data_IF_971182311917
#
_entry.id   IF_971182311917
#
_cell.length_a   1.000
_cell.length_b   1.000
_cell.length_c   1.000
_cell.angle_alpha   90.00
_cell.angle_beta   90.00
_cell.angle_gamma   90.00
#
_symmetry.space_group_name_H-M   'P 1'
#
loop_
_entity.id
_entity.type
_entity.pdbx_description
1 polymer ?
#
# COMPACT_ATOMS: atom_id res chain seq x y z
N UNK A 1 29.42 -17.69 -13.27
CA UNK A 1 29.78 -15.97 -13.21
C UNK A 1 28.52 -15.39 -13.08
N UNK A 2 27.46 -15.73 -13.85
CA UNK A 2 25.81 -14.97 -14.03
C UNK A 2 25.24 -15.51 -13.17
N UNK A 3 25.10 -16.43 -12.70
CA UNK A 3 23.98 -16.56 -10.84
C UNK A 3 24.69 -15.65 -9.80
N UNK A 4 26.10 -15.63 -9.49
CA UNK A 4 26.62 -15.40 -8.50
C UNK A 4 26.34 -13.88 -8.34
N UNK A 5 26.61 -12.94 -9.65
CA UNK A 5 25.78 -11.77 -9.95
C UNK A 5 24.74 -11.48 -10.23
N UNK A 6 23.47 -12.56 -10.54
CA UNK A 6 22.34 -12.37 -10.09
C UNK A 6 21.49 -12.15 -8.66
N UNK A 7 21.77 -13.15 -8.19
CA UNK A 7 21.80 -13.67 -6.27
C UNK A 7 22.07 -12.02 -5.83
N UNK A 8 23.61 -11.37 -6.22
CA UNK A 8 23.63 -10.32 -5.65
C UNK A 8 22.71 -9.15 -6.06
N UNK A 9 22.45 -9.39 -7.06
CA UNK A 9 21.56 -7.71 -7.40
C UNK A 9 19.83 -7.64 -7.19
N UNK A 10 19.99 -8.96 -6.75
CA UNK A 10 18.27 -9.72 -6.11
C UNK A 10 18.44 -9.30 -4.56
N UNK A 11 19.31 -9.61 -3.78
CA UNK A 11 20.02 -9.15 -2.42
C UNK A 11 20.01 -7.64 -2.11
N UNK A 12 20.80 -7.31 -3.44
CA UNK A 12 20.97 -5.77 -3.26
C UNK A 12 19.46 -4.90 -3.21
N UNK A 13 18.87 -5.09 -4.13
CA UNK A 13 17.47 -4.75 -4.62
C UNK A 13 16.85 -5.44 -3.08
N UNK A 14 16.24 -6.41 -2.35
CA UNK A 14 15.82 -6.61 -1.69
C UNK A 14 16.31 -5.52 -0.16
N UNK A 15 17.66 -5.09 -0.05
CA UNK A 15 17.76 -4.22 1.05
C UNK A 15 17.33 -2.55 0.81
N UNK A 16 17.74 -2.41 -0.56
CA UNK A 16 17.41 -0.65 -0.77
C UNK A 16 15.77 -0.86 -0.29
N UNK A 17 14.91 -1.94 -1.04
CA UNK A 17 13.27 -2.17 -0.80
C UNK A 17 13.18 -1.90 1.23
N UNK A 18 13.97 -3.09 1.76
CA UNK A 18 13.98 -3.09 3.35
C UNK A 18 13.89 -1.57 3.55
N UNK A 19 14.84 -0.52 3.36
CA UNK A 19 15.75 0.61 3.31
C UNK A 19 14.35 1.36 3.68
N UNK A 20 13.37 1.63 2.34
CA UNK A 20 12.31 2.38 1.60
C UNK A 20 11.04 2.41 3.10
N UNK A 21 10.84 0.53 3.27
CA UNK A 21 10.07 0.14 4.10
C UNK A 21 10.23 0.86 5.54
N UNK A 22 12.04 0.44 5.97
CA UNK A 22 12.06 0.65 7.66
C UNK A 22 11.60 2.57 7.74
N UNK A 23 12.31 3.18 6.79
CA UNK A 23 12.27 4.36 6.78
C UNK A 23 10.01 5.16 6.76
N UNK A 24 9.31 4.50 6.13
CA UNK A 24 8.38 4.62 6.39
C UNK A 24 7.58 3.91 7.46
N UNK A 25 8.08 2.99 8.11
CA UNK A 25 7.63 2.58 9.42
C UNK A 25 7.72 3.43 10.33
N UNK A 26 9.57 3.83 10.33
CA UNK A 26 10.20 4.67 11.77
C UNK A 26 9.01 5.44 11.29
N UNK A 27 9.11 6.29 10.22
CA UNK A 27 7.96 7.23 10.62
C UNK A 27 6.82 7.56 10.94
N UNK A 28 6.22 6.41 10.55
CA UNK A 28 4.93 6.21 10.61
C UNK A 28 4.70 6.09 12.99
N UNK A 29 5.78 5.35 12.88
CA UNK A 29 5.91 5.04 14.74
C UNK A 29 6.26 6.55 15.52
N UNK A 30 7.10 7.56 14.77
CA UNK A 30 6.94 8.97 15.11
C UNK A 30 6.19 9.07 15.96
N UNK A 31 5.03 9.66 14.85
CA UNK A 31 3.76 9.90 14.67
C UNK A 31 2.90 9.48 15.05
N UNK A 32 2.98 8.18 15.62
CA UNK A 32 2.18 7.63 16.77
C UNK A 32 0.97 7.00 15.46
N UNK A 33 1.12 6.79 13.70
CA UNK A 33 0.33 5.64 13.61
C UNK A 33 0.47 4.48 13.11
N UNK A 34 -0.20 3.37 12.99
CA UNK A 34 -0.41 1.78 13.05
C UNK A 34 -0.45 2.11 11.92
N UNK A 35 0.86 2.11 10.77
CA UNK A 35 0.75 2.03 9.49
C UNK A 35 0.16 0.62 9.23
N UNK A 36 0.01 -0.68 9.58
CA UNK A 36 -0.53 -2.03 9.15
C UNK A 36 -1.66 -1.35 8.93
N UNK A 37 -2.75 -1.00 9.72
CA UNK A 37 -4.12 -1.20 9.52
C UNK A 37 -4.34 0.25 8.00
N UNK A 38 -3.32 0.95 8.15
CA UNK A 38 -3.95 1.98 6.91
C UNK A 38 -3.59 1.08 5.91
N UNK A 39 -2.15 0.31 5.81
CA UNK A 39 -2.30 -0.44 4.38
C UNK A 39 -3.00 -1.21 4.27
N UNK A 40 -3.35 -2.08 5.13
CA UNK A 40 -4.40 -3.08 5.52
C UNK A 40 -6.02 -2.27 4.43
N UNK A 41 -6.47 -1.05 5.07
CA UNK A 41 -6.94 -0.32 4.26
C UNK A 41 -7.13 -0.22 3.14
N UNK A 42 -5.84 0.38 2.66
CA UNK A 42 -5.31 0.75 0.97
C UNK A 42 -5.51 -0.32 0.19
N UNK A 43 -5.38 -1.96 1.26
CA UNK A 43 -5.63 -2.89 0.66
C UNK A 43 -6.33 -3.57 0.00
N UNK A 44 -7.44 -3.36 1.26
CA UNK A 44 -8.87 -3.58 0.65
C UNK A 44 -9.70 -2.29 -0.33
N UNK A 45 -9.37 -1.53 -0.10
CA UNK A 45 -9.87 -0.55 -1.39
C UNK A 45 -8.97 -0.43 -2.99
N UNK A 46 -8.55 -1.18 -3.14
CA UNK A 46 -7.49 -1.92 -3.87
C UNK A 46 -8.64 -2.86 -4.50
N UNK A 47 -8.50 -3.62 -3.97
CA UNK A 47 -8.89 -5.34 -4.55
C UNK A 47 -10.46 -4.78 -4.74
N UNK A 48 -11.06 -4.33 -4.47
CA UNK A 48 -12.64 -3.51 -4.61
C UNK A 48 -12.06 -2.83 -6.24
N UNK A 49 -11.27 -3.27 -6.20
CA UNK A 49 -10.70 -2.58 -8.17
C UNK A 49 -11.04 -3.93 -9.00
N UNK A 50 -11.00 -5.30 -8.56
CA UNK A 50 -11.07 -6.44 -9.10
C UNK A 50 -11.99 -6.61 -9.72
N UNK A 51 -12.46 -6.79 -10.82
CA UNK A 51 -14.13 -7.52 -11.42
C UNK A 51 -14.33 -8.84 -10.86
N UNK A 52 -15.70 -9.78 -11.51
CA UNK A 52 -15.79 -10.65 -10.76
C UNK A 52 -14.24 -11.44 -10.87
N UNK A 53 -13.96 -12.13 -11.67
CA UNK A 53 -13.19 -12.64 -12.42
C UNK A 53 -11.43 -12.72 -11.44
N UNK A 54 -11.69 -11.60 -10.88
CA UNK A 54 -10.65 -11.19 -10.09
C UNK A 54 -9.74 -10.38 -10.71
N UNK A 55 -9.88 -10.03 -11.63
CA UNK A 55 -8.75 -9.48 -12.55
C UNK A 55 -9.32 -7.86 -12.87
N UNK A 56 -8.24 -6.92 -12.70
CA UNK A 56 -8.45 -5.44 -12.90
C UNK A 56 -9.09 -4.78 -14.02
N UNK A 57 -9.93 -4.22 -13.83
CA UNK A 57 -10.59 -3.40 -15.29
C UNK A 57 -9.56 -2.69 -16.25
N UNK A 58 -9.02 -2.78 -17.11
CA UNK A 58 -7.93 -2.23 -17.70
C UNK A 58 -8.72 -1.03 -18.85
N UNK A 59 -8.05 0.26 -18.69
CA UNK A 59 -8.55 0.54 -19.99
C UNK A 59 -7.27 0.51 -21.13
N UNK A 60 -7.32 0.90 -22.41
CA UNK A 60 -6.52 0.39 -23.70
C UNK A 60 -4.99 1.19 -23.02
N UNK A 61 -4.61 1.80 -22.03
CA UNK A 61 -3.25 2.27 -22.26
C UNK A 61 -2.59 1.52 -21.14
N UNK A 62 -3.57 0.84 -20.55
CA UNK A 62 -2.59 -0.50 -19.77
C UNK A 62 -3.33 0.26 -18.05
N UNK A 63 -4.24 1.54 -17.69
CA UNK A 63 -4.16 1.99 -16.67
C UNK A 63 -5.62 1.43 -16.07
N UNK A 64 -4.91 0.54 -14.90
CA UNK A 64 -6.30 0.23 -13.98
C UNK A 64 -7.75 1.24 -13.60
N UNK A 65 -8.80 0.80 -14.12
CA UNK A 65 -9.98 1.36 -14.04
C UNK A 65 -10.65 1.80 -12.92
N UNK A 66 -11.46 2.55 -12.18
CA UNK A 66 -12.33 2.33 -11.15
C UNK A 66 -13.49 1.51 -11.72
N UNK A 67 -13.93 0.28 -11.10
CA UNK A 67 -15.06 -0.44 -11.73
C UNK A 67 -16.55 -0.61 -10.68
N UNK A 68 -17.30 -0.60 -11.03
CA UNK A 68 -18.75 -0.05 -10.66
C UNK A 68 -18.89 -0.71 -8.90
N UNK A 69 -17.74 -1.31 -8.49
CA UNK A 69 -17.69 -1.73 -7.09
C UNK A 69 -17.12 -1.00 -6.22
N UNK A 70 -15.87 -0.30 -7.06
CA UNK A 70 -14.79 0.32 -6.29
C UNK A 70 -15.02 0.76 -5.28
N UNK A 71 -14.71 1.26 -4.18
CA UNK A 71 -14.87 1.67 -2.69
C UNK A 71 -13.61 2.52 -2.81
N UNK A 72 -13.36 3.66 -2.10
CA UNK A 72 -12.19 4.58 -1.97
C UNK A 72 -11.85 4.24 -0.26
N UNK A 73 -10.21 4.31 -0.13
CA UNK A 73 -10.00 3.77 1.04
C UNK A 73 -10.17 5.43 2.32
N UNK A 74 -11.01 4.24 3.84
CA UNK A 74 -11.50 5.63 4.45
C UNK A 74 -10.54 5.49 5.77
N UNK A 75 -9.02 6.17 4.95
CA UNK A 75 -8.26 6.31 6.15
C UNK A 75 -8.49 7.33 7.61
N UNK A 76 -9.43 8.57 7.16
CA UNK A 76 -9.69 8.88 8.36
C UNK A 76 -10.56 8.38 9.21
N UNK A 77 -11.06 7.41 8.94
CA UNK A 77 -11.82 6.47 9.64
C UNK A 77 -10.88 5.51 10.60
N UNK A 78 -9.79 4.88 9.71
CA UNK A 78 -8.61 3.88 10.02
C UNK A 78 -7.88 5.06 11.52
N UNK A 79 -7.50 6.16 11.33
CA UNK A 79 -7.05 7.07 12.10
C UNK A 79 -7.71 7.37 13.40
N UNK A 80 -9.25 7.87 13.11
CA UNK A 80 -10.20 7.62 14.42
C UNK A 80 -10.38 6.49 15.03
N UNK A 81 -10.27 5.46 14.52
CA UNK A 81 -10.17 4.45 15.49
C UNK A 81 -8.76 3.76 16.12
N UNK A 82 -7.34 4.38 15.73
CA UNK A 82 -6.38 4.71 16.27
C UNK A 82 -6.39 5.70 17.27
N UNK A 83 -7.30 6.48 17.71
CA UNK A 83 -7.39 7.74 18.34
C UNK A 83 -7.22 9.32 17.92
N UNK A 84 -6.92 9.03 16.71
CA UNK A 84 -6.94 10.52 16.22
C UNK A 84 -7.94 11.14 15.98
N UNK A 85 -8.27 12.46 16.51
CA UNK A 85 -9.60 13.09 15.98
C UNK A 85 -8.81 14.59 15.41
N UNK A 86 -10.01 14.25 14.06
CA UNK A 86 -9.63 15.61 13.11
C UNK A 86 -9.67 16.80 14.66
N UNK A 87 -8.59 17.25 14.88
CA UNK A 87 -8.77 18.70 15.69
C UNK A 87 -9.43 19.87 14.90
N UNK A 88 -10.84 19.90 14.83
CA UNK A 88 -11.98 20.45 14.43
C UNK A 88 -10.75 22.44 14.45
N UNK A 89 -10.62 22.45 13.04
CA UNK A 89 -10.53 23.86 12.32
C UNK A 89 -12.26 24.54 11.92
#
# INVERSE_FOLDING_TARGET
>A
MAEASAHSALGHLAHELADVVYVAYGTALVHGIDLDEVIAEIHRANMTKLGPDGRPTLRADGKVLKGPHYQAPDIPAVLRRQGWTDAAE
#
